data_IF_493025021595
#
_entry.id   IF_493025021595
#
_cell.length_a   1.000
_cell.length_b   1.000
_cell.length_c   1.000
_cell.angle_alpha   90.00
_cell.angle_beta   90.00
_cell.angle_gamma   90.00
#
_symmetry.space_group_name_H-M   'P 1'
#
loop_
_entity.id
_entity.type
_entity.pdbx_description
1 polymer ?
#
# COMPACT_ATOMS: atom_id res chain seq x y z
N UNK A 1 11.95 26.60 -1.50
CA UNK A 1 12.11 25.52 -2.81
C UNK A 1 11.84 24.06 -2.84
N UNK A 2 11.09 24.30 -3.89
CA UNK A 2 10.37 22.71 -3.89
C UNK A 2 11.63 21.77 -4.24
N UNK A 3 11.82 21.09 -3.58
CA UNK A 3 12.73 19.82 -4.28
C UNK A 3 11.94 18.84 -5.54
N UNK A 4 11.57 18.75 -6.62
CA UNK A 4 11.32 18.15 -7.64
C UNK A 4 11.92 16.80 -7.82
N UNK A 5 11.39 16.28 -6.83
CA UNK A 5 11.82 14.38 -6.55
C UNK A 5 10.94 14.14 -7.56
N UNK A 6 11.72 13.35 -8.78
CA UNK A 6 11.54 12.75 -9.85
C UNK A 6 10.29 11.62 -9.32
N UNK A 7 9.15 11.27 -10.33
CA UNK A 7 8.36 10.21 -10.02
C UNK A 7 9.37 8.93 -10.70
N UNK A 8 9.05 7.56 -10.01
CA UNK A 8 9.75 6.75 -10.39
C UNK A 8 8.96 6.19 -11.48
N UNK A 9 9.82 6.00 -12.64
CA UNK A 9 9.07 5.41 -14.13
C UNK A 9 9.02 4.12 -14.02
N UNK A 10 7.77 3.34 -14.07
CA UNK A 10 7.54 1.82 -14.50
C UNK A 10 8.41 1.71 -15.60
N UNK A 11 9.22 0.28 -15.30
CA UNK A 11 9.63 -0.43 -17.13
C UNK A 11 8.86 -0.54 -17.93
N UNK A 12 8.95 -0.55 -18.62
CA UNK A 12 7.59 -0.57 -19.52
C UNK A 12 7.51 -1.97 -19.66
N UNK A 13 6.06 -2.78 -20.08
CA UNK A 13 5.65 -3.79 -19.93
C UNK A 13 6.46 -5.01 -20.74
N UNK A 14 7.68 -4.63 -21.36
CA UNK A 14 8.22 -5.84 -22.18
C UNK A 14 9.76 -5.64 -21.38
N UNK A 15 10.08 -4.77 -20.61
CA UNK A 15 11.12 -5.26 -19.65
C UNK A 15 11.13 -5.90 -18.26
N UNK A 16 9.65 -6.66 -18.21
CA UNK A 16 9.49 -7.49 -17.22
C UNK A 16 9.89 -8.40 -16.99
N UNK A 17 10.51 -9.20 -16.52
CA UNK A 17 10.89 -11.08 -16.32
C UNK A 17 9.74 -11.60 -16.64
N UNK A 18 9.81 -12.69 -17.78
CA UNK A 18 8.75 -14.11 -17.53
C UNK A 18 8.26 -14.27 -16.37
N UNK A 19 7.62 -14.68 -15.24
CA UNK A 19 7.47 -14.72 -14.30
C UNK A 19 7.27 -16.40 -14.61
N UNK A 20 7.93 -17.42 -14.03
CA UNK A 20 7.77 -19.09 -14.57
C UNK A 20 7.14 -19.88 -12.91
N UNK A 21 7.39 -19.50 -11.79
CA UNK A 21 7.35 -19.77 -10.72
C UNK A 21 7.23 -18.81 -9.31
N UNK A 22 6.40 -19.57 -8.38
CA UNK A 22 6.36 -18.55 -7.10
C UNK A 22 8.03 -17.75 -6.42
N UNK A 23 8.87 -18.45 -7.08
CA UNK A 23 10.22 -17.99 -6.33
C UNK A 23 10.58 -16.97 -7.44
N UNK A 24 10.02 -16.65 -8.87
CA UNK A 24 10.18 -15.93 -9.70
C UNK A 24 9.60 -14.21 -8.89
N UNK A 25 8.50 -14.74 -8.70
CA UNK A 25 7.36 -13.73 -8.15
C UNK A 25 8.29 -13.14 -7.18
N UNK A 26 8.58 -13.57 -6.31
CA UNK A 26 9.05 -13.66 -4.83
C UNK A 26 10.28 -12.64 -5.07
N UNK A 27 11.40 -12.91 -5.84
CA UNK A 27 12.25 -12.19 -6.41
C UNK A 27 12.44 -10.67 -6.91
N UNK A 28 11.34 -10.80 -7.75
CA UNK A 28 10.57 -9.64 -8.50
C UNK A 28 9.96 -8.86 -7.48
N UNK A 29 9.36 -9.06 -6.75
CA UNK A 29 8.65 -8.44 -5.20
C UNK A 29 10.01 -7.41 -4.22
N UNK A 30 11.09 -8.52 -4.21
CA UNK A 30 12.29 -7.89 -3.15
C UNK A 30 13.13 -6.93 -3.91
N UNK A 31 12.72 -7.23 -5.42
CA UNK A 31 13.93 -6.50 -6.02
C UNK A 31 12.80 -4.74 -6.53
N UNK A 32 11.71 -4.83 -6.15
CA UNK A 32 11.49 -3.43 -6.29
C UNK A 32 11.51 -2.57 -5.16
N UNK A 33 11.92 -1.39 -5.28
CA UNK A 33 12.27 -0.71 -4.11
C UNK A 33 10.78 -0.41 -3.24
N UNK A 34 10.76 -0.95 -2.36
CA UNK A 34 9.67 -0.69 -1.20
C UNK A 34 9.40 0.96 -0.88
N UNK A 35 7.98 1.58 -1.30
CA UNK A 35 7.89 2.71 -1.20
C UNK A 35 8.38 3.46 0.37
N UNK A 36 9.01 3.86 0.76
CA UNK A 36 9.16 4.46 2.28
C UNK A 36 7.98 5.25 2.55
N UNK A 37 7.14 4.69 3.08
CA UNK A 37 5.20 4.96 2.98
C UNK A 37 5.58 5.16 4.56
N UNK A 38 5.93 6.46 5.42
CA UNK A 38 5.53 5.78 7.03
C UNK A 38 4.07 6.39 6.71
N UNK A 39 3.32 6.11 7.85
CA UNK A 39 1.61 5.60 7.69
C UNK A 39 1.53 7.25 9.26
N UNK A 40 0.71 7.89 9.05
CA UNK A 40 0.30 8.75 9.72
C UNK A 40 -0.22 8.53 10.66
N UNK A 41 -1.32 7.16 10.32
CA UNK A 41 -2.30 6.78 10.95
C UNK A 41 -2.72 5.10 10.23
N UNK A 42 -2.60 4.42 11.66
CA UNK A 42 -2.54 3.28 11.30
C UNK A 42 -4.27 2.67 12.10
N UNK A 43 -5.01 1.50 11.50
CA UNK A 43 -5.93 1.22 12.07
C UNK A 43 -5.87 -0.22 11.48
N UNK A 44 -6.48 -1.42 12.50
CA UNK A 44 -6.99 -2.55 12.53
C UNK A 44 -8.20 -2.84 11.96
N UNK A 45 -8.44 -3.30 10.83
CA UNK A 45 -10.13 -3.34 10.47
C UNK A 45 -10.46 -5.51 11.08
N UNK A 46 -11.09 -5.19 11.90
CA UNK A 46 -11.89 -6.04 12.66
C UNK A 46 -12.59 -7.02 12.30
N UNK A 47 -13.05 -8.21 12.53
CA UNK A 47 -13.63 -9.14 11.66
C UNK A 47 -14.43 -8.79 10.92
N UNK A 48 -14.47 -9.50 9.69
CA UNK A 48 -14.90 -9.16 8.12
C UNK A 48 -16.66 -9.77 8.55
N UNK A 49 -17.90 -8.46 9.23
CA UNK A 49 -18.86 -9.01 9.46
C UNK A 49 -19.97 -7.76 10.06
N UNK A 50 -20.96 -6.92 8.91
CA UNK A 50 -22.04 -6.30 9.73
C UNK A 50 -21.20 -4.85 8.87
N UNK A 51 -20.25 -5.19 8.27
CA UNK A 51 -19.60 -3.89 7.38
C UNK A 51 -18.98 -2.89 8.13
N UNK A 52 -18.75 -3.43 9.89
CA UNK A 52 -17.35 -2.90 10.56
C UNK A 52 -16.05 -2.09 9.98
N UNK A 53 -15.32 -3.16 8.94
CA UNK A 53 -14.22 -2.29 8.25
C UNK A 53 -14.47 -1.06 7.84
N UNK A 54 -15.85 -0.85 7.13
CA UNK A 54 -16.46 0.24 6.12
C UNK A 54 -16.33 1.25 7.41
N UNK A 55 -17.35 0.96 8.83
CA UNK A 55 -17.61 2.08 9.03
C UNK A 55 -16.04 2.39 10.16
N UNK A 56 -15.00 1.71 10.43
CA UNK A 56 -13.89 2.30 11.00
C UNK A 56 -12.77 2.89 9.86
N UNK A 57 -13.17 2.62 8.69
CA UNK A 57 -12.31 3.64 7.85
C UNK A 57 -12.43 4.83 7.68
N UNK A 58 -14.03 4.48 7.67
CA UNK A 58 -14.55 5.80 7.25
C UNK A 58 -14.63 6.53 8.63
N UNK A 59 -14.53 6.64 9.59
CA UNK A 59 -14.28 7.26 10.95
C UNK A 59 -12.90 7.80 10.98
N UNK A 60 -11.97 7.05 10.34
CA UNK A 60 -10.70 7.02 10.26
C UNK A 60 -10.26 8.10 9.32
N UNK A 61 -10.76 8.14 8.21
CA UNK A 61 -10.67 9.08 7.50
C UNK A 61 -11.00 10.56 7.66
N UNK A 62 -12.54 10.65 8.31
CA UNK A 62 -13.42 11.76 8.85
C UNK A 62 -12.24 12.53 9.63
N UNK A 63 -11.42 11.58 10.13
CA UNK A 63 -10.35 12.93 11.56
C UNK A 63 -9.04 12.95 11.06
N UNK A 64 -8.62 12.41 9.53
CA UNK A 64 -7.50 12.66 9.03
C UNK A 64 -7.61 14.35 7.92
N UNK A 65 -6.28 14.77 7.98
CA UNK A 65 -6.05 15.70 7.42
C UNK A 65 -5.71 15.67 5.60
N UNK A 66 -6.23 15.98 4.28
CA UNK A 66 -5.36 15.87 2.95
C UNK A 66 -3.99 15.84 3.25
N UNK A 67 -3.70 14.69 2.38
CA UNK A 67 -2.24 14.26 2.19
C UNK A 67 -1.61 13.45 3.18
N UNK A 68 -2.20 12.94 4.29
CA UNK A 68 -1.97 12.25 5.21
C UNK A 68 -2.39 10.56 4.67
N UNK A 69 -1.25 9.68 4.99
CA UNK A 69 -0.99 7.94 4.43
C UNK A 69 -2.02 7.71 5.60
N UNK A 70 -3.10 6.66 5.84
CA UNK A 70 -3.53 5.85 6.71
C UNK A 70 -3.18 4.42 5.85
N UNK A 71 -2.68 3.50 7.45
CA UNK A 71 -2.57 2.38 6.76
C UNK A 71 -3.61 1.30 7.18
N UNK A 72 -4.34 0.47 6.99
CA UNK A 72 -5.16 -0.34 7.17
C UNK A 72 -4.43 -1.69 7.33
N UNK A 73 -4.82 -2.69 8.42
CA UNK A 73 -3.93 -3.87 8.67
C UNK A 73 -5.43 -4.61 9.00
N UNK A 74 -5.26 -6.01 8.00
CA UNK A 74 -6.68 -6.83 8.35
C UNK A 74 -6.52 -8.07 9.03
N UNK A 75 -6.89 -8.67 9.60
CA UNK A 75 -6.40 -10.01 10.73
C UNK A 75 -7.54 -10.94 9.68
N UNK A 76 -8.08 -11.08 8.98
CA UNK A 76 -8.74 -12.07 8.32
C UNK A 76 -7.75 -13.33 7.85
N UNK A 77 -8.17 -14.46 8.22
CA UNK A 77 -7.61 -15.83 7.80
C UNK A 77 -7.56 -16.15 6.59
#
# INVERSE_FOLDING_TARGET
>A
MSENNPIPTFKGINDRPVLRDWDDIRREIEKTPKPDIMADRSIELGPCGMGMTVIQSNWAIKEMKPGEVLRTESSHP
#
